data_IF_621711987914
#
_entry.id   IF_621711987914
#
_cell.length_a   1.000
_cell.length_b   1.000
_cell.length_c   1.000
_cell.angle_alpha   90.00
_cell.angle_beta   90.00
_cell.angle_gamma   90.00
#
_symmetry.space_group_name_H-M   'P 1'
#
loop_
_entity.id
_entity.type
_entity.pdbx_description
1 polymer ?
#
# COMPACT_ATOMS: atom_id res chain seq x y z
N UNK A 1 -62.27 42.79 -10.83
CA UNK A 1 -62.93 41.35 -10.45
C UNK A 1 -61.25 41.20 -10.35
N UNK A 2 -60.74 39.98 -9.25
CA UNK A 2 -59.67 39.07 -9.63
C UNK A 2 -59.44 38.17 -10.86
N UNK A 3 -58.32 37.86 -10.70
CA UNK A 3 -57.81 36.27 -10.65
C UNK A 3 -56.36 36.50 -10.72
N UNK A 4 -55.54 36.34 -9.81
CA UNK A 4 -53.85 35.82 -10.01
C UNK A 4 -54.02 34.38 -10.39
N UNK A 5 -52.43 34.50 -10.83
CA UNK A 5 -51.56 33.09 -10.15
C UNK A 5 -50.16 33.03 -11.20
N UNK A 6 -49.14 33.71 -11.12
CA UNK A 6 -47.40 32.72 -10.91
C UNK A 6 -47.59 32.21 -11.25
N UNK A 7 -46.60 31.85 -12.83
CA UNK A 7 -45.75 30.69 -12.93
C UNK A 7 -44.37 31.27 -12.75
N UNK A 8 -43.00 31.14 -12.48
CA UNK A 8 -42.69 30.10 -11.87
C UNK A 8 -40.98 30.57 -11.41
N UNK A 9 -40.88 30.22 -9.76
CA UNK A 9 -39.83 30.66 -9.26
C UNK A 9 -39.35 28.89 -9.09
N UNK A 10 -38.99 28.14 -9.90
CA UNK A 10 -38.53 26.34 -10.26
C UNK A 10 -37.21 26.70 -10.19
N UNK A 11 -36.36 27.82 -10.42
CA UNK A 11 -35.16 27.82 -11.18
C UNK A 11 -33.74 28.08 -10.07
N UNK A 12 -34.23 28.42 -8.58
CA UNK A 12 -33.55 29.31 -7.66
C UNK A 12 -33.37 27.89 -6.41
N UNK A 13 -33.38 26.70 -6.23
CA UNK A 13 -33.20 25.84 -5.74
C UNK A 13 -32.03 25.48 -5.72
N UNK A 14 -31.62 25.59 -6.71
CA UNK A 14 -29.99 24.21 -7.10
C UNK A 14 -28.64 25.47 -6.66
N UNK A 15 -28.82 26.28 -6.09
CA UNK A 15 -27.71 27.11 -6.12
C UNK A 15 -26.72 26.46 -4.42
N UNK A 16 -27.79 26.05 -3.79
CA UNK A 16 -27.28 25.49 -2.22
C UNK A 16 -26.73 23.97 -1.93
N UNK A 17 -27.05 23.43 -2.35
CA UNK A 17 -25.97 22.43 -2.09
C UNK A 17 -24.61 22.58 -2.38
N UNK A 18 -24.28 22.78 -0.80
CA UNK A 18 -22.72 22.06 -0.09
C UNK A 18 -21.62 22.56 -0.47
N UNK A 19 -21.12 23.77 0.12
CA UNK A 19 -19.97 24.06 0.29
C UNK A 19 -19.90 23.61 1.76
N UNK A 20 -19.59 21.61 1.87
CA UNK A 20 -19.12 21.07 2.76
C UNK A 20 -17.19 20.85 2.69
N UNK A 21 -16.54 22.01 3.37
CA UNK A 21 -15.55 21.98 3.69
C UNK A 21 -15.08 20.27 3.87
N UNK A 22 -14.40 19.47 3.26
CA UNK A 22 -13.82 18.16 3.32
C UNK A 22 -13.21 18.07 4.86
N UNK A 23 -14.48 17.52 5.91
CA UNK A 23 -13.81 16.62 6.99
C UNK A 23 -12.70 16.15 7.29
N UNK A 24 -11.67 16.80 7.68
CA UNK A 24 -10.36 16.30 7.69
C UNK A 24 -11.09 14.62 8.58
N UNK A 25 -10.87 13.64 7.97
CA UNK A 25 -11.21 12.34 8.87
C UNK A 25 -10.20 12.59 10.17
N UNK A 26 -10.95 12.46 11.28
CA UNK A 26 -10.05 13.00 12.23
C UNK A 26 -9.62 11.04 12.73
N UNK A 27 -8.40 11.12 12.05
CA UNK A 27 -7.61 10.00 12.58
C UNK A 27 -7.77 9.68 13.82
N UNK A 28 -8.43 8.89 13.89
CA UNK A 28 -9.01 8.07 15.70
C UNK A 28 -7.10 7.23 15.31
N UNK A 29 -6.15 7.92 15.80
CA UNK A 29 -4.92 7.41 15.92
C UNK A 29 -5.25 6.17 16.90
N UNK A 30 -5.57 4.95 16.17
CA UNK A 30 -5.42 3.63 16.87
C UNK A 30 -4.29 3.45 18.02
N UNK A 31 -4.57 3.72 19.19
CA UNK A 31 -3.40 4.05 20.01
C UNK A 31 -2.05 2.85 19.33
N UNK A 32 -1.15 3.38 18.95
CA UNK A 32 -0.10 2.67 18.76
C UNK A 32 0.23 2.11 19.96
N UNK A 33 0.27 0.58 20.05
CA UNK A 33 0.49 -0.22 21.40
C UNK A 33 1.91 0.71 22.11
N UNK A 34 1.76 0.91 23.11
CA UNK A 34 3.25 1.65 23.94
C UNK A 34 4.45 1.15 23.69
N UNK A 35 4.03 -0.38 23.58
CA UNK A 35 5.17 -1.66 23.23
C UNK A 35 4.51 -2.35 21.59
N UNK A 36 5.24 -2.32 20.73
CA UNK A 36 4.81 -3.28 19.94
C UNK A 36 5.35 -4.94 19.93
N UNK A 37 5.22 -5.85 19.98
CA UNK A 37 6.22 -7.18 19.68
C UNK A 37 6.98 -7.06 18.66
N UNK A 38 6.70 -6.18 18.00
CA UNK A 38 7.39 -5.49 16.36
C UNK A 38 9.17 -4.67 16.86
N UNK A 39 9.42 -4.11 17.91
CA UNK A 39 10.05 -2.91 18.39
C UNK A 39 10.57 -3.06 19.55
N UNK A 40 9.61 -4.26 20.49
CA UNK A 40 9.90 -4.58 22.18
C UNK A 40 9.34 -6.14 22.18
N UNK A 41 10.38 -6.74 21.71
CA UNK A 41 9.58 -8.11 21.77
C UNK A 41 10.00 -8.75 23.78
N UNK A 42 9.16 -9.24 24.07
CA UNK A 42 8.96 -9.75 25.83
C UNK A 42 9.79 -10.62 25.57
N UNK A 43 10.07 -11.72 24.28
CA UNK A 43 11.70 -12.64 24.45
C UNK A 43 12.20 -12.76 23.23
N UNK A 44 13.24 -12.74 22.76
CA UNK A 44 13.71 -13.25 21.56
C UNK A 44 14.34 -15.02 21.56
N UNK A 45 13.44 -15.70 20.50
CA UNK A 45 13.93 -16.71 20.35
C UNK A 45 14.25 -17.12 18.79
N UNK A 46 15.49 -17.61 18.78
CA UNK A 46 15.66 -18.15 17.42
C UNK A 46 14.88 -18.81 16.77
N UNK A 47 14.66 -18.47 15.28
CA UNK A 47 13.31 -19.19 14.28
C UNK A 47 12.10 -18.85 14.79
N UNK A 48 11.53 -18.01 16.04
CA UNK A 48 10.07 -17.47 16.07
C UNK A 48 9.98 -16.09 15.75
N UNK A 49 9.68 -15.72 15.46
CA UNK A 49 9.06 -14.13 15.39
C UNK A 49 8.03 -13.78 16.46
N UNK A 50 8.16 -12.96 17.46
CA UNK A 50 7.03 -12.84 18.21
C UNK A 50 6.01 -11.61 17.66
N UNK A 51 5.89 -10.66 17.12
CA UNK A 51 5.03 -10.44 16.01
C UNK A 51 4.62 -10.99 14.80
N UNK A 52 4.94 -12.29 15.33
CA UNK A 52 4.59 -12.95 13.70
C UNK A 52 4.46 -14.77 14.17
N UNK A 53 3.35 -14.88 15.63
CA UNK A 53 3.58 -16.37 15.63
C UNK A 53 3.60 -17.36 14.80
N UNK A 54 2.40 -16.97 14.22
CA UNK A 54 1.78 -17.72 13.13
C UNK A 54 2.38 -17.48 11.81
N UNK A 55 3.57 -16.47 11.62
CA UNK A 55 4.06 -16.52 10.67
C UNK A 55 3.06 -15.77 9.20
N UNK A 56 2.47 -15.39 9.82
CA UNK A 56 1.52 -14.20 8.68
C UNK A 56 1.82 -12.98 8.40
N UNK A 57 2.36 -12.60 9.62
CA UNK A 57 3.05 -10.80 9.70
C UNK A 57 4.32 -11.06 9.42
N UNK A 58 4.38 -9.95 8.51
CA UNK A 58 5.89 -9.93 7.78
C UNK A 58 6.70 -9.17 8.69
N UNK A 59 7.99 -9.27 8.83
CA UNK A 59 9.24 -7.75 9.10
C UNK A 59 8.87 -6.64 8.21
N UNK A 60 8.27 -6.00 8.45
CA UNK A 60 8.46 -4.38 7.09
C UNK A 60 9.83 -4.43 7.57
N UNK A 61 10.61 -3.78 6.87
CA UNK A 61 12.13 -3.41 6.26
C UNK A 61 11.59 -1.97 7.53
N UNK A 62 11.94 -2.22 8.73
CA UNK A 62 11.41 -0.44 9.57
C UNK A 62 12.49 0.30 9.65
N UNK A 63 12.80 0.73 8.56
CA UNK A 63 12.94 2.19 8.71
C UNK A 63 12.06 3.24 9.70
N UNK A 64 11.04 3.02 9.54
CA UNK A 64 10.68 3.99 10.11
C UNK A 64 9.05 3.09 11.41
N UNK A 65 8.79 3.54 12.21
CA UNK A 65 7.45 3.39 13.30
C UNK A 65 5.88 4.01 12.19
N UNK A 66 5.58 2.32 11.66
CA UNK A 66 4.47 3.14 10.95
C UNK A 66 3.31 1.81 11.04
N UNK A 67 2.38 1.85 10.68
CA UNK A 67 0.88 0.90 10.67
C UNK A 67 1.13 0.32 9.27
N UNK A 68 1.45 -0.92 9.19
CA UNK A 68 1.15 -1.36 7.88
C UNK A 68 0.22 -2.63 7.72
N UNK A 69 -0.56 -3.05 6.83
CA UNK A 69 -1.38 -4.02 6.71
C UNK A 69 -1.05 -5.76 7.04
N UNK A 70 -1.60 -6.37 7.97
CA UNK A 70 -1.54 -7.75 8.43
C UNK A 70 -1.45 -8.50 7.07
N UNK A 71 -0.96 -9.65 7.00
CA UNK A 71 -1.39 -10.53 5.44
C UNK A 71 -2.87 -10.79 5.22
N UNK A 72 -3.54 -11.27 6.49
CA UNK A 72 -5.13 -11.47 6.53
C UNK A 72 -5.81 -9.86 5.78
N UNK A 73 -4.97 -8.80 6.37
CA UNK A 73 -6.28 -7.52 6.09
C UNK A 73 -5.69 -7.20 4.51
N UNK A 74 -4.12 -7.67 4.25
CA UNK A 74 -4.44 -7.50 2.88
C UNK A 74 -5.10 -8.35 1.65
N UNK A 75 -5.18 -9.41 1.91
CA UNK A 75 -5.54 -10.52 1.71
C UNK A 75 -7.47 -9.84 1.63
N UNK A 76 -8.31 -9.27 2.51
CA UNK A 76 -9.31 -8.55 2.55
C UNK A 76 -9.43 -7.18 2.08
N UNK A 77 -8.51 -6.90 1.93
CA UNK A 77 -8.18 -5.08 0.87
C UNK A 77 -8.21 -6.15 -0.44
N UNK A 78 -8.17 -7.21 -0.74
CA UNK A 78 -7.50 -7.44 -2.20
C UNK A 78 -9.30 -7.94 -2.64
N UNK A 79 -9.58 -9.09 -1.22
CA UNK A 79 -10.84 -9.46 -1.53
C UNK A 79 -12.33 -8.00 -1.89
N UNK A 80 -12.08 -7.32 -1.17
CA UNK A 80 -13.03 -6.10 -1.56
C UNK A 80 -12.72 -5.32 -2.58
N UNK A 81 -11.60 -5.07 -3.34
CA UNK A 81 -11.28 -4.72 -4.94
C UNK A 81 -11.62 -5.77 -5.67
N UNK A 82 -12.01 -6.99 -5.60
CA UNK A 82 -12.61 -7.26 -6.54
C UNK A 82 -13.76 -7.23 -6.58
N UNK A 83 -15.18 -7.22 -5.30
CA UNK A 83 -16.29 -7.17 -5.51
C UNK A 83 -16.49 -8.29 -5.51
N UNK A 84 -17.76 -8.52 -5.94
CA UNK A 84 -18.71 -9.87 -6.42
C UNK A 84 -18.58 -10.06 -8.09
N UNK A 85 -17.18 -9.79 -8.50
CA UNK A 85 -17.52 -9.77 -9.85
C UNK A 85 -16.78 -11.74 -10.27
N UNK A 86 -17.58 -11.86 -10.89
CA UNK A 86 -16.96 -13.43 -11.37
C UNK A 86 -15.43 -13.59 -12.02
N UNK A 87 -14.84 -14.85 -11.18
CA UNK A 87 -13.38 -15.19 -11.28
C UNK A 87 -12.91 -15.92 -12.52
N UNK A 88 -12.81 -14.81 -13.31
CA UNK A 88 -11.58 -15.74 -14.39
C UNK A 88 -10.32 -16.72 -13.69
N UNK A 89 -10.64 -17.67 -14.89
CA UNK A 89 -9.31 -18.51 -14.47
C UNK A 89 -8.05 -18.07 -13.86
N UNK A 90 -7.77 -16.87 -15.14
CA UNK A 90 -6.30 -16.18 -14.86
C UNK A 90 -6.29 -15.65 -14.04
N UNK A 91 -7.26 -14.91 -12.87
CA UNK A 91 -7.34 -13.93 -11.96
C UNK A 91 -6.63 -14.72 -10.73
N UNK A 92 -5.66 -13.63 -10.34
CA UNK A 92 -5.04 -14.04 -8.91
C UNK A 92 -6.15 -14.35 -7.83
N UNK A 93 -6.65 -15.20 -6.79
CA UNK A 93 -7.33 -15.53 -5.59
C UNK A 93 -6.51 -14.97 -4.84
N UNK A 94 -5.73 -14.85 -4.41
CA UNK A 94 -5.40 -14.15 -3.19
C UNK A 94 -3.76 -13.29 -3.06
N UNK A 95 -3.35 -12.67 -2.39
CA UNK A 95 -2.43 -11.80 -2.65
C UNK A 95 -1.18 -12.25 -1.10
N UNK A 96 0.16 -12.38 -1.50
CA UNK A 96 1.30 -12.10 -0.45
C UNK A 96 2.50 -10.83 -0.37
N UNK A 97 2.76 -10.75 0.51
CA UNK A 97 3.46 -9.54 1.04
C UNK A 97 4.16 -9.44 0.68
N UNK A 98 5.85 -8.95 0.36
CA UNK A 98 7.18 -9.34 0.70
C UNK A 98 7.77 -7.86 1.35
N UNK A 99 7.41 -6.75 1.14
CA UNK A 99 7.97 -6.07 1.74
C UNK A 99 7.04 -4.43 1.74
N UNK A 100 6.95 -3.61 2.74
CA UNK A 100 6.00 -2.31 2.65
C UNK A 100 6.99 -1.61 2.86
N UNK A 101 6.46 -0.10 2.13
CA UNK A 101 7.20 1.54 2.99
C UNK A 101 6.20 2.35 2.98
N UNK A 102 6.27 3.37 3.52
CA UNK A 102 5.51 4.44 3.99
C UNK A 102 5.49 5.25 2.72
N UNK A 103 4.08 5.68 2.32
CA UNK A 103 3.86 6.24 1.03
C UNK A 103 3.24 5.90 -0.06
N UNK A 104 2.78 6.37 -1.08
CA UNK A 104 1.92 5.62 -2.79
C UNK A 104 3.17 5.84 -3.33
N UNK A 105 3.05 4.49 -4.13
CA UNK A 105 3.61 4.74 -5.76
C UNK A 105 2.78 5.37 -6.64
N UNK A 106 2.99 6.36 -7.22
CA UNK A 106 2.27 7.32 -8.21
C UNK A 106 2.45 6.46 -9.66
N UNK A 107 1.02 6.14 -10.34
CA UNK A 107 1.20 5.01 -11.50
C UNK A 107 1.61 5.90 -12.81
N UNK A 108 1.86 7.24 -12.46
CA UNK A 108 2.01 8.16 -13.61
C UNK A 108 3.68 8.22 -13.52
N UNK A 109 4.43 8.55 -12.58
CA UNK A 109 5.75 8.94 -12.51
C UNK A 109 6.69 8.18 -12.10
N UNK A 110 5.87 6.74 -11.33
CA UNK A 110 6.90 5.77 -10.16
C UNK A 110 7.57 6.14 -9.71
N UNK A 111 6.91 7.85 -9.23
CA UNK A 111 7.30 7.75 -7.98
C UNK A 111 6.59 7.61 -6.65
N UNK A 112 7.53 7.55 -5.42
CA UNK A 112 6.61 7.61 -4.30
C UNK A 112 6.49 9.39 -3.55
N UNK A 113 5.42 8.78 -3.02
CA UNK A 113 4.69 10.26 -2.77
C UNK A 113 4.35 10.10 -1.40
N UNK A 114 4.45 10.56 -0.14
CA UNK A 114 4.65 10.48 0.88
C UNK A 114 3.48 11.04 1.85
N UNK A 115 1.81 10.76 2.26
CA UNK A 115 0.96 11.22 2.70
C UNK A 115 0.62 11.50 4.38
N UNK A 116 -0.11 12.34 4.83
CA UNK A 116 -0.83 12.45 6.46
C UNK A 116 -1.54 11.14 6.47
N UNK A 117 -1.38 10.11 7.28
CA UNK A 117 -1.91 8.45 7.16
C UNK A 117 -1.45 7.31 7.05
N UNK A 118 -1.94 6.21 7.41
CA UNK A 118 -1.45 4.94 6.80
C UNK A 118 -1.28 4.72 5.75
N UNK A 119 -0.80 4.73 4.79
CA UNK A 119 -0.52 5.10 3.49
C UNK A 119 0.81 4.28 2.98
N UNK A 120 1.30 3.05 2.75
CA UNK A 120 1.88 2.00 2.33
C UNK A 120 1.95 1.60 0.70
N UNK A 121 3.23 1.58 0.30
CA UNK A 121 3.21 0.61 -0.92
C UNK A 121 3.78 -0.70 -0.60
N UNK A 122 3.47 -1.78 -1.30
CA UNK A 122 3.75 -2.69 -0.86
C UNK A 122 4.47 -3.88 -1.94
N UNK A 123 5.01 -4.43 -2.19
CA UNK A 123 5.68 -5.22 -2.94
C UNK A 123 4.70 -6.80 -3.13
N UNK A 124 3.99 -6.86 -3.86
CA UNK A 124 2.84 -8.24 -4.01
C UNK A 124 3.19 -9.11 -4.86
N UNK A 125 2.67 -10.27 -4.69
CA UNK A 125 2.64 -11.59 -4.90
C UNK A 125 1.35 -11.76 -5.68
N UNK A 126 0.48 -11.93 -6.57
CA UNK A 126 -0.49 -12.11 -6.99
C UNK A 126 -0.56 -13.63 -7.21
N UNK A 127 -1.80 -14.55 -6.28
CA UNK A 127 -1.39 -16.11 -6.16
C UNK A 127 -2.81 -16.87 -6.69
N UNK A 128 -2.30 -17.93 -7.52
CA UNK A 128 -4.15 -18.36 -7.81
C UNK A 128 -4.49 -19.54 -6.67
N UNK A 129 -5.79 -20.34 -6.70
CA UNK A 129 -6.20 -20.81 -5.85
C UNK A 129 -4.82 -22.13 -5.55
N UNK A 130 -3.97 -22.46 -6.29
CA UNK A 130 -3.21 -23.26 -5.31
C UNK A 130 -2.27 -22.47 -4.81
N UNK A 131 -2.20 -21.64 -4.53
CA UNK A 131 -0.90 -20.56 -4.41
C UNK A 131 0.27 -20.48 -4.84
N UNK A 132 0.22 -21.07 -6.09
CA UNK A 132 1.22 -20.38 -7.11
C UNK A 132 1.25 -19.07 -7.35
N UNK A 133 2.55 -18.50 -7.72
CA UNK A 133 2.51 -16.60 -7.64
C UNK A 133 1.92 -16.82 -9.63
N UNK A 134 1.33 -16.15 -9.93
CA UNK A 134 0.87 -15.84 -11.01
C UNK A 134 1.43 -14.72 -11.66
N UNK A 135 1.77 -13.05 -10.48
CA UNK A 135 2.62 -12.05 -10.79
C UNK A 135 3.50 -11.66 -9.64
N UNK A 136 3.95 -10.45 -9.61
CA UNK A 136 4.66 -9.48 -8.75
C UNK A 136 4.62 -8.68 -9.15
N UNK A 137 3.32 -7.67 -8.24
CA UNK A 137 3.63 -6.15 -8.66
C UNK A 137 3.81 -5.29 -7.54
N UNK A 138 3.55 -4.10 -7.20
CA UNK A 138 3.69 -3.17 -6.35
C UNK A 138 2.30 -2.42 -6.44
N UNK A 139 1.57 -2.80 -5.03
CA UNK A 139 0.26 -2.20 -4.94
C UNK A 139 0.38 -1.06 -3.65
N UNK A 140 -0.76 -0.29 -3.54
CA UNK A 140 -0.65 0.63 -2.73
C UNK A 140 -1.60 0.46 -1.74
N UNK A 141 -1.50 0.17 -0.53
CA UNK A 141 -2.79 0.28 0.95
C UNK A 141 -2.93 1.43 1.30
N UNK A 142 -4.03 1.68 1.70
CA UNK A 142 -4.37 2.83 2.53
C UNK A 142 -5.52 2.47 3.12
N UNK A 143 -5.46 2.96 4.72
CA UNK A 143 -6.06 2.46 5.91
C UNK A 143 -7.17 3.55 6.10
N UNK A 144 -8.58 3.24 5.38
CA UNK A 144 -10.04 3.77 5.98
C UNK A 144 -11.12 3.57 6.41
N UNK A 145 -11.76 4.19 7.17
CA UNK A 145 -13.09 3.75 8.13
C UNK A 145 -12.72 1.93 8.68
N UNK A 146 -11.41 2.25 9.30
CA UNK A 146 -10.73 1.21 9.99
C UNK A 146 -10.67 -0.29 9.19
N UNK A 147 -10.01 0.28 7.94
CA UNK A 147 -10.08 -1.27 7.04
C UNK A 147 -9.02 -0.71 6.31
N UNK A 148 -8.23 -1.94 5.50
CA UNK A 148 -6.83 -1.45 4.86
C UNK A 148 -8.11 -1.48 3.35
N UNK A 149 -7.29 -0.77 2.63
CA UNK A 149 -8.13 -0.86 0.65
C UNK A 149 -7.04 -0.99 0.19
N UNK A 150 -7.12 -1.46 -0.88
CA UNK A 150 -5.78 -1.82 -2.23
C UNK A 150 -6.40 -1.44 -3.21
N UNK A 151 -5.47 -0.59 -3.59
CA UNK A 151 -5.30 0.41 -4.67
C UNK A 151 -4.05 -0.63 -6.01
N UNK A 152 -4.11 -1.24 -6.64
CA UNK A 152 -3.15 -1.77 -7.67
C UNK A 152 -2.80 -0.13 -8.78
N UNK A 153 -1.61 -0.40 -8.75
CA UNK A 153 -0.67 0.76 -9.40
C UNK A 153 -0.40 -0.25 -10.96
N UNK A 154 -0.03 0.45 -12.08
CA UNK A 154 0.46 0.38 -13.32
C UNK A 154 1.10 1.19 -13.28
N UNK A 155 2.74 1.38 -12.89
CA UNK A 155 3.54 2.56 -13.16
C UNK A 155 3.82 1.93 -14.38
N UNK A 156 4.64 3.41 -14.90
CA UNK A 156 5.47 3.03 -16.38
C UNK A 156 6.55 1.57 -15.86
N UNK A 157 6.99 0.59 -16.69
CA UNK A 157 7.79 0.21 -16.60
C UNK A 157 9.04 -0.11 -17.67
N UNK A 158 9.06 1.62 -18.27
CA UNK A 158 10.55 1.63 -19.05
C UNK A 158 11.26 2.25 -17.93
N UNK A 159 12.45 1.42 -17.98
CA UNK A 159 13.95 2.18 -17.11
C UNK A 159 13.99 3.94 -17.69
N UNK A 160 13.85 4.77 -16.86
CA UNK A 160 14.37 6.09 -17.06
C UNK A 160 16.14 5.81 -17.88
N UNK A 161 16.20 6.29 -18.49
CA UNK A 161 17.36 6.55 -19.13
C UNK A 161 18.59 6.70 -18.56
N UNK A 162 18.38 7.54 -17.33
CA UNK A 162 19.56 8.05 -16.71
C UNK A 162 19.80 6.52 -16.03
N UNK A 163 18.91 5.99 -15.44
CA UNK A 163 19.15 5.13 -14.25
C UNK A 163 20.10 3.72 -14.83
N UNK A 164 20.39 3.49 -16.06
CA UNK A 164 21.31 2.40 -17.19
C UNK A 164 22.25 3.34 -17.17
N UNK A 165 23.15 4.32 -16.23
CA UNK A 165 24.00 4.93 -16.64
C UNK A 165 25.34 4.87 -15.82
N UNK A 166 24.72 4.39 -14.66
CA UNK A 166 25.42 4.43 -13.18
C UNK A 166 26.11 2.78 -13.35
N UNK A 167 27.21 2.33 -14.12
CA UNK A 167 27.63 1.38 -14.32
C UNK A 167 28.66 1.94 -12.22
N UNK A 168 28.86 0.70 -11.60
CA UNK A 168 29.49 0.10 -10.67
C UNK A 168 30.95 0.41 -11.04
N UNK A 169 32.14 1.20 -10.63
CA UNK A 169 33.51 1.29 -10.87
C UNK A 169 33.50 -0.68 -10.84
N UNK A 170 34.42 -1.14 -11.56
CA UNK A 170 35.31 -2.25 -11.89
C UNK A 170 36.18 -2.02 -11.44
N UNK A 171 36.76 -2.61 -10.23
CA UNK A 171 37.42 -2.69 -9.56
C UNK A 171 38.79 -3.70 -10.27
N UNK A 172 39.61 -2.89 -10.85
CA UNK A 172 40.61 -3.78 -11.66
C UNK A 172 41.66 -4.74 -11.28
N UNK A 173 41.82 -3.84 -9.67
CA UNK A 173 42.32 -4.71 -9.09
C UNK A 173 42.14 -6.10 -8.22
N UNK A 174 40.64 -6.29 -8.26
CA UNK A 174 40.24 -7.75 -7.72
C UNK A 174 40.55 -8.55 -7.56
N UNK A 175 41.91 -8.94 -8.27
CA UNK A 175 42.55 -10.03 -8.16
C UNK A 175 43.91 -10.11 -7.31
N UNK A 176 44.26 -8.96 -6.83
CA UNK A 176 45.00 -8.82 -4.99
C UNK A 176 44.64 -9.30 -4.13
N UNK A 177 45.26 -10.17 -3.50
CA UNK A 177 44.89 -10.67 -2.02
C UNK A 177 44.85 -9.44 -0.89
N UNK A 178 43.84 -9.82 -0.17
CA UNK A 178 43.35 -9.05 1.19
C UNK A 178 42.78 -7.70 1.01
N UNK A 179 42.00 -7.43 -0.15
CA UNK A 179 41.38 -6.62 -0.83
C UNK A 179 40.04 -6.46 -0.50
N UNK A 180 39.29 -5.41 0.10
CA UNK A 180 37.92 -5.18 0.21
C UNK A 180 36.82 -6.17 -1.26
N UNK A 181 36.23 -6.65 -1.49
CA UNK A 181 35.45 -6.78 -2.42
C UNK A 181 34.51 -6.11 -2.29
N UNK A 182 33.84 -4.61 -2.60
CA UNK A 182 32.57 -4.01 -2.68
C UNK A 182 32.33 -4.16 -4.35
N UNK A 183 31.55 -4.52 -4.52
CA UNK A 183 30.26 -4.96 -5.79
C UNK A 183 29.74 -3.19 -6.31
#
# INVERSE_FOLDING_TARGET
MNVAAYLAPGLLALALAACAAPTSPVVEALPLPSRDTLYEPDRVQPGRLEYAPDRTTFAPILTERFSYPTQAQANDAYRRLLGDDPIPPSRATSVWLFGCKPGALDAQTARVSRYRGPVVHCATDFLDAGGRRLRRETANFYHYRSVWNMQPVDPPRTLVPWRGGERSPKDAWRWVPGRDRYE
#
